data_IF_138958014146
#
_entry.id   IF_138958014146
#
_cell.length_a   1.000
_cell.length_b   1.000
_cell.length_c   1.000
_cell.angle_alpha   90.00
_cell.angle_beta   90.00
_cell.angle_gamma   90.00
#
_symmetry.space_group_name_H-M   'P 1'
#
loop_
_entity.id
_entity.type
_entity.pdbx_description
1 polymer ?
#
# COMPACT_ATOMS: atom_id res chain seq x y z
N UNK A 1 -29.28 -14.69 3.84
CA UNK A 1 -27.85 -14.85 4.45
C UNK A 1 -26.85 -15.05 3.61
N UNK A 2 -25.59 -14.37 3.13
CA UNK A 2 -24.51 -14.98 2.74
C UNK A 2 -23.56 -14.35 3.14
N UNK A 3 -22.90 -15.42 3.93
CA UNK A 3 -21.44 -15.42 4.80
C UNK A 3 -20.52 -15.15 3.62
N UNK A 4 -19.58 -13.97 3.05
CA UNK A 4 -18.80 -14.38 2.62
C UNK A 4 -17.32 -14.36 3.62
N UNK A 5 -16.72 -15.43 3.45
CA UNK A 5 -15.06 -15.36 3.81
C UNK A 5 -14.29 -14.85 3.39
N UNK A 6 -13.73 -13.76 3.74
CA UNK A 6 -13.20 -12.92 3.91
C UNK A 6 -11.76 -13.53 3.55
N UNK A 7 -10.75 -13.71 3.21
CA UNK A 7 -9.65 -14.74 3.46
C UNK A 7 -8.05 -14.30 3.82
N UNK A 8 -8.87 -12.89 4.47
CA UNK A 8 -7.78 -11.86 5.42
C UNK A 8 -8.20 -12.00 6.61
N UNK A 9 -9.42 -12.34 6.70
CA UNK A 9 -9.89 -12.24 8.34
C UNK A 9 -9.64 -13.14 9.38
N UNK A 10 -8.94 -14.21 9.25
CA UNK A 10 -8.60 -15.54 10.43
C UNK A 10 -7.02 -15.11 10.51
N UNK A 11 -6.44 -14.06 10.34
CA UNK A 11 -5.34 -13.95 10.95
C UNK A 11 -4.36 -13.02 12.10
N UNK A 12 -5.62 -12.73 12.66
CA UNK A 12 -5.64 -11.62 13.58
C UNK A 12 -6.47 -11.89 15.07
N UNK A 13 -5.95 -11.64 16.74
CA UNK A 13 -6.48 -12.58 17.40
C UNK A 13 -7.26 -11.14 17.87
N UNK A 14 -8.51 -11.64 18.47
CA UNK A 14 -9.53 -10.55 18.96
C UNK A 14 -8.89 -9.96 20.29
N UNK A 15 -9.01 -8.55 20.96
CA UNK A 15 -9.00 -7.96 22.16
C UNK A 15 -10.37 -6.88 21.87
N UNK A 16 -10.92 -7.13 23.15
CA UNK A 16 -12.37 -5.84 23.52
C UNK A 16 -12.06 -4.78 24.51
N UNK A 17 -12.24 -3.57 23.60
CA UNK A 17 -12.81 -2.78 24.63
C UNK A 17 -13.70 -1.49 23.88
N UNK A 18 -14.60 -0.71 24.87
CA UNK A 18 -15.88 -0.09 24.25
C UNK A 18 -16.54 -0.15 22.82
N UNK A 19 -16.52 -1.52 22.33
CA UNK A 19 -18.07 -1.63 21.61
C UNK A 19 -17.24 -1.38 19.71
N UNK A 20 -16.29 -0.95 19.34
CA UNK A 20 -15.81 -1.14 18.25
C UNK A 20 -14.28 -1.35 17.41
N UNK A 21 -14.72 -2.84 17.12
CA UNK A 21 -13.11 -2.76 16.58
C UNK A 21 -12.32 -2.20 15.35
N UNK A 22 -10.82 -2.17 16.17
CA UNK A 22 -10.21 -1.63 14.80
C UNK A 22 -8.56 -2.67 15.55
N UNK A 23 -8.23 -2.89 14.14
CA UNK A 23 -7.42 -3.70 14.18
C UNK A 23 -5.95 -3.04 14.47
N UNK A 24 -4.97 -3.85 15.24
CA UNK A 24 -3.68 -4.00 15.71
C UNK A 24 -2.42 -5.18 15.01
N UNK A 25 -1.23 -4.85 14.19
CA UNK A 25 -0.33 -6.04 14.08
C UNK A 25 0.14 -6.73 15.60
N UNK A 26 -0.12 -7.74 15.83
CA UNK A 26 0.10 -8.44 17.31
C UNK A 26 1.47 -8.82 17.10
N UNK A 27 2.63 -8.84 16.15
CA UNK A 27 3.95 -9.17 16.24
C UNK A 27 4.51 -8.05 15.91
N UNK A 28 4.92 -6.77 16.37
CA UNK A 28 5.65 -5.94 15.57
C UNK A 28 5.49 -4.67 16.57
N UNK A 29 6.68 -3.88 17.27
CA UNK A 29 6.24 -2.76 17.79
C UNK A 29 5.74 -1.70 16.88
N UNK A 30 4.66 -0.69 17.58
CA UNK A 30 4.06 0.26 16.98
C UNK A 30 4.57 1.25 16.69
N UNK A 31 5.91 1.04 16.64
CA UNK A 31 6.89 1.95 15.85
C UNK A 31 7.92 1.95 15.07
N UNK A 32 6.94 0.59 14.23
CA UNK A 32 7.37 0.06 12.36
C UNK A 32 7.61 0.92 11.49
N UNK A 33 6.76 2.04 12.02
CA UNK A 33 6.66 3.53 10.71
C UNK A 33 7.61 3.81 11.47
N UNK A 34 7.99 4.45 12.47
CA UNK A 34 9.21 5.53 12.98
C UNK A 34 10.61 4.90 12.28
N UNK A 35 10.63 3.79 12.20
CA UNK A 35 11.66 3.35 11.73
C UNK A 35 12.07 3.77 10.19
N UNK A 36 10.49 3.98 9.79
CA UNK A 36 11.04 4.05 7.68
C UNK A 36 12.21 5.67 7.82
N UNK A 37 12.42 6.41 8.69
CA UNK A 37 13.17 7.72 8.91
C UNK A 37 14.65 7.07 8.24
N UNK A 38 15.32 5.61 8.00
CA UNK A 38 16.13 5.16 8.04
C UNK A 38 16.88 5.74 6.60
N UNK A 39 18.53 5.82 6.55
CA UNK A 39 19.36 6.31 5.46
C UNK A 39 19.37 5.23 4.46
N UNK A 40 18.47 4.26 4.46
CA UNK A 40 18.67 2.92 3.70
C UNK A 40 17.46 2.90 3.07
N UNK A 41 17.16 3.05 1.82
CA UNK A 41 16.49 2.62 0.71
C UNK A 41 15.37 1.16 0.91
N UNK A 42 14.06 1.59 0.99
CA UNK A 42 12.71 0.44 0.68
C UNK A 42 13.46 -0.16 -0.47
N UNK A 43 12.98 -1.38 -0.69
CA UNK A 43 13.11 -2.15 -1.94
C UNK A 43 11.84 -2.59 -2.07
N UNK A 44 10.81 -2.95 -1.53
CA UNK A 44 9.13 -3.32 -1.38
C UNK A 44 8.56 -3.85 -0.33
N UNK A 45 7.23 -3.31 -0.58
CA UNK A 45 6.58 -3.44 1.17
C UNK A 45 6.31 -4.92 0.23
N UNK A 46 5.90 -5.48 1.68
CA UNK A 46 5.03 -6.60 1.86
C UNK A 46 3.24 -6.38 1.77
N UNK A 47 2.36 -7.59 1.12
CA UNK A 47 1.45 -7.24 0.84
C UNK A 47 0.38 -6.66 3.04
N UNK A 48 1.41 -7.12 3.55
CA UNK A 48 0.94 -7.26 4.97
C UNK A 48 1.39 -5.86 5.49
N UNK A 49 2.42 -4.99 5.27
CA UNK A 49 2.67 -4.18 5.13
C UNK A 49 2.26 -2.68 4.37
N UNK A 50 1.86 -3.09 3.30
CA UNK A 50 0.32 -2.22 2.15
C UNK A 50 -0.75 -2.24 3.20
N UNK A 51 -1.11 -3.31 3.72
CA UNK A 51 -2.80 -3.42 4.62
C UNK A 51 -2.62 -2.44 5.63
N UNK A 52 -1.19 -2.87 6.59
CA UNK A 52 -1.07 -1.61 7.32
C UNK A 52 -1.16 -0.43 6.97
N UNK A 53 -0.50 -0.46 5.83
CA UNK A 53 -0.43 1.55 5.30
C UNK A 53 -1.96 2.19 5.16
N UNK A 54 -2.50 1.02 4.61
CA UNK A 54 -4.05 1.05 4.11
C UNK A 54 -4.91 1.57 5.03
N UNK A 55 -4.85 0.97 6.18
CA UNK A 55 -5.37 0.51 7.77
C UNK A 55 -4.83 2.35 8.27
N UNK A 56 -3.79 2.48 8.48
CA UNK A 56 -3.70 3.67 8.74
C UNK A 56 -3.51 5.09 7.62
N UNK A 57 -4.05 5.30 6.66
CA UNK A 57 -4.67 5.86 5.69
C UNK A 57 -6.31 6.02 5.62
N UNK A 58 -6.74 5.00 6.37
CA UNK A 58 -8.51 4.87 6.60
C UNK A 58 -8.78 4.23 5.45
N UNK A 59 -8.29 3.30 4.41
CA UNK A 59 -9.03 2.82 3.41
C UNK A 59 -9.50 1.84 3.65
N UNK A 60 -10.75 1.85 3.11
CA UNK A 60 -12.05 0.67 4.20
C UNK A 60 -12.36 -0.40 2.46
N UNK A 61 -11.75 -1.33 2.42
CA UNK A 61 -11.69 -2.28 0.83
C UNK A 61 -13.01 -3.18 0.74
N UNK A 62 -14.11 -2.77 1.83
CA UNK A 62 -15.99 -3.05 1.35
C UNK A 62 -16.19 -1.89 0.81
N UNK A 63 -15.52 -0.56 0.60
CA UNK A 63 -16.09 0.41 0.52
C UNK A 63 -15.59 1.59 -0.98
N UNK A 64 -14.32 1.01 -1.02
CA UNK A 64 -13.69 1.24 -2.36
C UNK A 64 -14.13 -0.05 -3.28
N UNK A 65 -13.87 0.98 -4.46
CA UNK A 65 -13.86 0.11 -5.97
C UNK A 65 -12.66 -0.56 -6.34
N UNK A 66 -11.77 -0.50 -5.29
CA UNK A 66 -10.69 -1.44 -6.02
C UNK A 66 -9.90 -1.77 -4.72
N UNK A 67 -8.89 -3.45 -4.63
CA UNK A 67 -8.36 -4.23 -3.42
C UNK A 67 -7.47 -3.98 -3.34
N UNK A 68 -7.15 -4.91 -2.07
CA UNK A 68 -5.53 -4.77 -1.69
C UNK A 68 -4.52 -4.97 -2.44
N UNK A 69 -4.91 -5.98 -3.91
CA UNK A 69 -3.63 -6.13 -4.64
C UNK A 69 -3.37 -4.63 -5.33
N UNK A 70 -4.19 -3.91 -5.65
CA UNK A 70 -4.27 -2.75 -6.59
C UNK A 70 -3.37 -1.77 -5.62
N UNK A 71 -3.88 -1.82 -4.41
CA UNK A 71 -3.37 -0.61 -3.19
C UNK A 71 -1.49 -1.22 -2.99
N UNK A 72 -1.39 -2.56 -2.88
CA UNK A 72 -0.37 -3.11 -2.92
C UNK A 72 0.75 -3.14 -3.95
N UNK A 73 0.12 -3.30 -5.25
CA UNK A 73 1.21 -2.62 -6.38
C UNK A 73 1.21 -1.06 -6.35
N UNK A 74 0.37 -0.32 -5.98
CA UNK A 74 0.14 1.20 -5.74
C UNK A 74 1.25 1.43 -4.79
N UNK A 75 1.45 0.72 -3.96
CA UNK A 75 2.78 1.57 -3.29
C UNK A 75 3.88 0.89 -3.37
N UNK A 76 4.44 0.24 -3.92
CA UNK A 76 5.62 -0.75 -5.05
C UNK A 76 5.70 -0.25 -5.87
N UNK A 77 5.53 0.42 -6.45
CA UNK A 77 5.80 1.27 -7.96
C UNK A 77 5.60 2.60 -6.95
N UNK A 78 5.13 3.67 -6.55
CA UNK A 78 5.23 4.86 -5.89
C UNK A 78 6.48 4.96 -5.10
N UNK A 79 7.08 3.63 -5.35
CA UNK A 79 8.82 3.59 -4.28
C UNK A 79 9.72 4.44 -5.55
N UNK A 80 9.61 4.98 -6.84
CA UNK A 80 9.78 5.07 -7.89
C UNK A 80 9.88 6.75 -7.85
N UNK A 81 8.95 6.96 -6.99
CA UNK A 81 9.02 9.19 -5.71
C UNK A 81 9.96 9.02 -5.11
N UNK A 82 10.59 7.63 -4.79
CA UNK A 82 11.18 7.65 -3.66
C UNK A 82 12.84 7.79 -3.28
N UNK A 83 13.27 7.21 -2.48
CA UNK A 83 14.71 7.65 -2.89
C UNK A 83 15.74 6.59 -3.61
N UNK A 84 15.18 5.83 -4.50
CA UNK A 84 15.65 5.60 -5.97
C UNK A 84 15.46 6.47 -6.98
N UNK A 85 15.27 7.10 -6.63
CA UNK A 85 15.88 8.53 -7.38
C UNK A 85 15.85 9.42 -6.93
N UNK A 86 17.29 9.66 -6.42
CA UNK A 86 17.75 10.93 -6.07
C UNK A 86 17.34 12.71 -6.26
N UNK A 87 17.07 13.02 -7.62
CA UNK A 87 16.63 14.02 -8.22
C UNK A 87 14.79 13.92 -8.24
N UNK A 88 14.55 12.84 -8.41
CA UNK A 88 12.97 13.15 -7.97
C UNK A 88 12.42 12.83 -7.10
N UNK A 89 13.09 12.51 -5.76
CA UNK A 89 12.86 12.08 -4.64
C UNK A 89 11.74 13.02 -3.92
N UNK A 90 10.37 12.82 -3.67
CA UNK A 90 9.45 13.36 -3.00
C UNK A 90 8.83 12.78 -1.69
N UNK A 91 9.00 11.31 -1.30
CA UNK A 91 8.03 10.83 -0.42
C UNK A 91 9.22 10.35 0.60
N UNK A 92 10.82 10.16 0.35
CA UNK A 92 11.58 9.87 0.92
C UNK A 92 11.79 8.10 1.38
N UNK A 93 10.95 7.26 0.80
CA UNK A 93 11.11 6.24 1.09
C UNK A 93 9.52 5.97 2.20
N UNK A 94 8.88 7.23 3.06
CA UNK A 94 7.92 7.25 3.31
C UNK A 94 6.44 6.33 3.70
N UNK A 95 6.32 5.22 4.12
CA UNK A 95 5.07 5.17 3.64
C UNK A 95 3.95 5.26 3.89
N UNK A 96 3.53 6.36 4.64
CA UNK A 96 1.96 6.62 4.67
C UNK A 96 2.17 7.98 3.33
N UNK A 97 3.40 9.23 3.11
CA UNK A 97 3.81 9.37 2.02
C UNK A 97 3.36 8.79 0.68
N UNK A 98 4.10 7.36 0.54
CA UNK A 98 4.08 6.82 -0.55
C UNK A 98 2.72 6.16 -0.89
N UNK A 99 1.77 5.43 -0.26
CA UNK A 99 0.57 5.02 0.39
C UNK A 99 -0.88 6.67 -0.27
N UNK A 100 0.19 7.97 0.19
CA UNK A 100 -1.22 8.74 -0.15
C UNK A 100 -0.80 8.81 -1.88
N UNK A 101 0.01 8.57 -2.59
CA UNK A 101 0.22 8.93 -3.74
C UNK A 101 -0.77 7.37 -4.68
N UNK A 102 -0.17 6.07 -4.39
CA UNK A 102 -1.09 5.20 -4.25
C UNK A 102 -2.49 5.18 -4.12
N UNK A 103 -3.34 6.02 -3.49
CA UNK A 103 -4.41 6.39 -2.83
C UNK A 103 -5.13 7.38 -3.73
N UNK A 104 -4.30 8.21 -4.02
CA UNK A 104 -4.72 9.07 -4.98
C UNK A 104 -4.99 8.92 -6.49
N UNK A 105 -4.23 7.84 -6.78
CA UNK A 105 -4.41 6.93 -8.36
C UNK A 105 -5.15 6.41 -8.04
N UNK A 106 -5.83 5.25 -7.20
CA UNK A 106 -6.18 4.82 -7.44
C UNK A 106 -8.04 5.17 -7.19
N UNK A 107 -7.75 6.43 -6.10
CA UNK A 107 -9.54 7.11 -6.27
C UNK A 107 -9.89 7.97 -8.03
N UNK A 108 -8.86 7.85 -8.67
CA UNK A 108 -9.24 8.39 -10.11
C UNK A 108 -9.41 7.17 -10.96
N UNK A 109 -9.01 6.40 -10.87
CA UNK A 109 -9.64 4.99 -11.05
C UNK A 109 -9.41 3.64 -10.19
N UNK A 110 -9.87 2.46 -10.30
CA UNK A 110 -9.74 1.08 -9.38
C UNK A 110 -8.75 0.56 -10.19
N UNK A 111 -8.43 0.09 -11.57
CA UNK A 111 -7.11 -0.29 -12.16
C UNK A 111 -6.46 0.52 -12.26
N UNK A 112 -5.63 1.32 -11.93
CA UNK A 112 -4.84 2.34 -12.18
C UNK A 112 -3.46 1.55 -12.79
N UNK A 113 -3.00 0.94 -11.35
CA UNK A 113 -1.54 0.36 -11.33
C UNK A 113 -1.72 -0.89 -12.50
N UNK A 114 -2.62 -1.80 -12.52
CA UNK A 114 -2.78 -2.67 -13.94
C UNK A 114 -2.49 -1.94 -14.87
N UNK A 115 -3.14 -0.99 -15.71
CA UNK A 115 -2.94 -0.26 -16.91
C UNK A 115 -1.62 0.58 -17.05
N UNK A 116 -1.15 0.99 -15.40
CA UNK A 116 0.01 1.88 -15.67
C UNK A 116 1.03 0.86 -16.01
N UNK A 117 1.04 -0.65 -15.45
CA UNK A 117 2.50 -1.26 -15.79
C UNK A 117 1.91 -1.86 -17.44
N UNK A 118 1.04 -2.25 -17.99
CA UNK A 118 0.67 -2.22 -19.25
C UNK A 118 1.61 -1.14 -20.41
N UNK A 119 1.32 0.07 -19.85
CA UNK A 119 2.27 1.46 -20.58
C UNK A 119 3.30 1.77 -20.31
N UNK A 120 3.86 1.42 -19.18
CA UNK A 120 5.28 1.37 -18.89
C UNK A 120 6.04 0.09 -19.52
N UNK A 121 5.53 -1.01 -20.01
CA UNK A 121 6.12 -2.15 -20.24
C UNK A 121 6.28 -2.10 -22.00
N UNK A 122 4.93 -1.42 -22.20
CA UNK A 122 4.83 -1.08 -23.95
C UNK A 122 6.06 0.27 -24.39
N UNK A 123 6.27 1.83 -23.25
CA UNK A 123 6.79 2.20 -23.70
C UNK A 123 8.95 1.67 -22.99
N UNK A 124 8.90 1.04 -22.46
CA UNK A 124 10.27 0.52 -22.29
C UNK A 124 10.36 -0.27 -23.47
N UNK A 125 9.30 -1.36 -24.15
CA UNK A 125 9.50 -2.06 -25.60
C UNK A 125 9.92 -1.11 -26.65
N UNK A 126 9.34 0.39 -26.57
CA UNK A 126 9.24 0.92 -27.69
C UNK A 126 10.45 1.67 -27.92
N UNK A 127 11.23 2.28 -26.45
CA UNK A 127 12.26 3.35 -26.38
C UNK A 127 13.84 2.41 -25.99
N UNK A 128 13.52 0.94 -26.07
CA UNK A 128 14.65 0.01 -25.59
C UNK A 128 15.08 -0.42 -27.43
N UNK A 129 14.51 -0.02 -28.23
CA UNK A 129 15.08 -0.37 -29.64
C UNK A 129 15.64 0.34 -29.86
#
# INVERSE_FOLDING_TARGET
MYYYNDPYLNQFINGYDYGKQYLYPTTGNPNWYKNYHSTTRVRTFSKEEAAAIALLLGVNFNKSKFDLDEFWMGVNTELEHGKISSQTNVTGDDPIITGKIALAHLNEFPDYYKRLKVLEEEAKSYWNK
#
